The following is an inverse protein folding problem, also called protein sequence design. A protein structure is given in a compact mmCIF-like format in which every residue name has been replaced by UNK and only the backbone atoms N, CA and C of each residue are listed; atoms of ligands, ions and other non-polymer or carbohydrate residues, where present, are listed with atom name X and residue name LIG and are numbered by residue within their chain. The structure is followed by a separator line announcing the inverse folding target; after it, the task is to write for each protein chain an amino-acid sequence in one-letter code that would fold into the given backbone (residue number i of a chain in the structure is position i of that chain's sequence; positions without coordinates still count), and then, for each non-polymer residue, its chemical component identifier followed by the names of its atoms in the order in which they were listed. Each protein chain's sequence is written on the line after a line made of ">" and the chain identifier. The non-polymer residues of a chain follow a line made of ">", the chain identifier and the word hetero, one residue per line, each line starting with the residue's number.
data_IF_504450508853
#
_entry.id   IF_504450508853
#
_cell.length_a   1.000
_cell.length_b   1.000
_cell.length_c   1.000
_cell.angle_alpha   90.00
_cell.angle_beta   90.00
_cell.angle_gamma   90.00
#
_symmetry.space_group_name_H-M   'P 1'
#
loop_
_entity.id
_entity.type
_entity.pdbx_description
1 polymer ?
#
# COMPACT_ATOMS: atom_id res chain seq x y z
N UNK A 1 11.73 -67.94 -24.30
CA UNK A 1 11.62 -67.24 -23.19
C UNK A 1 11.96 -65.78 -23.88
N UNK A 2 11.06 -65.15 -22.81
CA UNK A 2 10.02 -63.60 -23.20
C UNK A 2 10.72 -62.85 -23.53
N UNK A 3 10.79 -62.22 -24.75
CA UNK A 3 11.34 -60.44 -24.37
C UNK A 3 10.22 -59.60 -24.16
N UNK A 4 10.68 -59.00 -23.27
CA UNK A 4 9.99 -57.85 -22.25
C UNK A 4 9.97 -56.01 -23.24
N UNK A 5 9.23 -56.05 -23.84
CA UNK A 5 8.38 -54.84 -24.27
C UNK A 5 8.58 -53.93 -23.45
N UNK A 6 9.53 -53.14 -23.48
CA UNK A 6 9.20 -51.78 -22.20
C UNK A 6 8.66 -51.35 -23.08
N UNK A 7 7.18 -50.49 -22.63
CA UNK A 7 6.70 -49.56 -23.03
C UNK A 7 6.17 -48.06 -22.81
N UNK A 8 7.61 -47.50 -22.75
CA UNK A 8 7.56 -46.07 -22.75
C UNK A 8 6.55 -45.01 -22.82
N UNK A 9 5.63 -45.19 -21.61
CA UNK A 9 4.52 -44.16 -22.33
C UNK A 9 5.14 -42.78 -21.78
N UNK A 10 5.25 -41.80 -22.78
CA UNK A 10 5.55 -40.64 -23.16
C UNK A 10 4.00 -40.19 -23.13
N UNK A 11 4.30 -39.95 -21.79
CA UNK A 11 3.07 -38.36 -21.27
C UNK A 11 3.28 -36.92 -21.19
N UNK A 12 3.21 -36.81 -22.94
CA UNK A 12 2.94 -35.66 -23.19
C UNK A 12 2.00 -34.54 -22.57
N UNK A 13 2.00 -34.09 -20.59
CA UNK A 13 1.37 -33.22 -20.56
C UNK A 13 1.67 -31.51 -21.71
N UNK A 14 0.10 -31.52 -21.99
CA UNK A 14 -0.22 -30.55 -22.64
C UNK A 14 0.03 -29.49 -22.02
N UNK A 15 0.85 -28.72 -21.74
CA UNK A 15 0.48 -27.04 -20.67
C UNK A 15 -0.37 -26.43 -21.58
N UNK A 16 -1.36 -26.22 -21.16
CA UNK A 16 -2.44 -25.82 -21.98
C UNK A 16 -2.41 -23.98 -21.39
N UNK A 17 -1.14 -23.83 -21.96
CA UNK A 17 -1.09 -21.88 -21.65
C UNK A 17 -2.54 -21.29 -21.89
N UNK A 18 -2.48 -21.02 -20.25
CA UNK A 18 -3.88 -20.10 -20.39
C UNK A 18 -3.76 -18.33 -20.86
N UNK A 19 -4.36 -18.51 -22.13
CA UNK A 19 -3.95 -16.83 -22.59
C UNK A 19 -4.40 -16.34 -22.12
N UNK A 20 -3.87 -15.27 -21.05
CA UNK A 20 -4.13 -14.21 -20.48
C UNK A 20 -4.85 -13.25 -21.34
N UNK A 21 -6.02 -12.78 -22.11
CA UNK A 21 -6.42 -12.00 -22.86
C UNK A 21 -6.33 -10.53 -22.47
N UNK A 22 -6.43 -9.97 -21.26
CA UNK A 22 -6.52 -8.70 -20.61
C UNK A 22 -6.47 -8.37 -19.21
N UNK A 23 -5.94 -7.32 -19.12
CA UNK A 23 -6.53 -6.87 -17.73
C UNK A 23 -6.65 -5.32 -17.83
N UNK A 24 -7.48 -5.13 -17.45
CA UNK A 24 -8.73 -3.68 -17.46
C UNK A 24 -8.33 -3.34 -16.09
N UNK A 25 -7.97 -2.12 -15.88
CA UNK A 25 -7.59 -1.20 -14.50
C UNK A 25 -8.56 -0.22 -14.65
N UNK A 26 -9.95 -0.19 -13.69
CA UNK A 26 -10.24 1.32 -13.27
C UNK A 26 -9.94 1.77 -11.85
N UNK A 27 -10.22 3.16 -12.20
CA UNK A 27 -9.90 3.85 -10.85
C UNK A 27 -10.99 3.49 -10.17
N UNK A 28 -11.18 3.11 -8.57
CA UNK A 28 -11.87 2.94 -7.45
C UNK A 28 -11.90 4.35 -6.36
N UNK A 29 -10.28 4.71 -6.04
CA UNK A 29 -10.44 5.62 -5.16
C UNK A 29 -9.04 6.54 -4.93
N UNK A 30 -8.94 7.46 -3.82
CA UNK A 30 -7.88 7.81 -4.16
C UNK A 30 -7.81 7.91 -2.71
N UNK A 31 -6.59 8.28 -1.63
CA UNK A 31 -6.06 8.74 -0.88
C UNK A 31 -5.09 9.78 -0.76
N UNK A 32 -5.71 11.32 -0.68
CA UNK A 32 -4.31 12.24 -0.24
C UNK A 32 -3.64 12.12 0.78
N UNK A 33 -2.31 12.12 0.31
CA UNK A 33 -1.11 12.07 1.30
C UNK A 33 -1.45 13.46 1.81
N UNK A 34 -1.26 14.41 2.45
CA UNK A 34 -1.12 15.59 3.05
C UNK A 34 0.46 15.33 4.36
N UNK A 35 0.87 16.93 4.34
CA UNK A 35 1.69 17.25 5.32
C UNK A 35 2.42 16.49 6.14
N UNK A 36 3.64 15.98 5.64
CA UNK A 36 4.32 14.84 5.95
C UNK A 36 3.54 13.67 6.35
N UNK A 37 2.87 13.06 4.99
CA UNK A 37 2.66 11.46 5.20
C UNK A 37 1.59 11.51 6.02
N UNK A 38 0.78 12.31 6.12
CA UNK A 38 -0.86 12.04 6.23
C UNK A 38 -1.59 11.91 6.09
N UNK A 39 -1.90 10.63 6.23
CA UNK A 39 -3.12 10.15 5.66
C UNK A 39 -4.83 9.95 6.29
N UNK A 40 -6.20 10.58 6.17
CA UNK A 40 -6.78 10.59 7.31
C UNK A 40 -7.59 9.35 7.35
N UNK A 41 -7.80 8.72 6.29
CA UNK A 41 -8.19 7.79 6.17
C UNK A 41 -7.70 6.63 4.92
N UNK A 42 -7.69 5.34 5.20
CA UNK A 42 -6.89 4.20 4.47
C UNK A 42 -7.75 3.00 4.34
N UNK A 43 -7.85 3.04 3.48
CA UNK A 43 -8.98 1.18 3.25
C UNK A 43 -8.37 0.50 2.47
N UNK A 44 -7.89 -0.64 2.80
CA UNK A 44 -7.05 -1.59 2.08
C UNK A 44 -7.82 -2.85 2.11
N UNK A 45 -8.38 -3.72 1.01
CA UNK A 45 -9.08 -4.71 0.23
C UNK A 45 -8.34 -6.25 -0.08
N UNK A 46 -7.12 -5.36 -0.78
CA UNK A 46 -6.50 -6.46 -1.64
C UNK A 46 -4.56 -6.64 -1.60
N UNK A 47 -3.94 -5.34 -2.49
CA UNK A 47 -2.93 -5.10 -2.62
C UNK A 47 -2.28 -3.53 -2.01
N UNK A 48 -1.37 -3.38 -1.31
CA UNK A 48 -1.24 -1.87 -1.50
C UNK A 48 0.77 -2.31 -1.69
N UNK A 49 0.64 -1.05 -2.62
CA UNK A 49 2.26 -1.13 -3.43
C UNK A 49 2.65 0.49 -2.62
N UNK A 50 3.60 0.39 -1.49
CA UNK A 50 4.07 2.05 -1.34
C UNK A 50 5.52 1.79 -1.65
N UNK A 51 6.11 1.31 -2.56
CA UNK A 51 7.59 0.93 -2.72
C UNK A 51 7.95 2.53 -3.89
N UNK A 52 8.94 2.97 -3.37
CA UNK A 52 9.08 3.87 -4.69
C UNK A 52 10.73 4.34 -4.03
N UNK A 53 11.29 3.45 -3.53
CA UNK A 53 12.94 3.58 -3.44
C UNK A 53 13.59 4.23 -2.65
N UNK A 54 12.42 4.61 -1.44
CA UNK A 54 12.82 5.85 -0.43
C UNK A 54 12.08 4.84 1.02
N UNK A 55 13.14 5.21 2.09
CA UNK A 55 12.04 4.81 3.11
C UNK A 55 11.30 5.91 3.98
N UNK A 56 9.82 5.70 4.05
CA UNK A 56 8.91 6.64 4.50
C UNK A 56 8.62 6.42 5.27
N UNK A 57 7.31 7.45 6.24
CA UNK A 57 6.54 7.09 7.91
C UNK A 57 5.19 7.99 7.59
N UNK A 58 4.20 6.70 7.46
CA UNK A 58 2.78 7.28 7.13
C UNK A 58 2.31 7.10 8.11
N UNK A 59 1.50 8.64 8.44
CA UNK A 59 0.48 8.89 9.92
C UNK A 59 -0.50 8.64 9.48
N UNK A 60 -1.38 7.45 9.43
CA UNK A 60 -2.72 7.24 9.30
C UNK A 60 -3.46 7.55 10.51
N UNK A 61 -4.27 8.09 10.41
CA UNK A 61 -5.57 8.66 11.38
C UNK A 61 -6.46 7.15 11.94
N UNK A 62 -7.17 6.82 10.37
CA UNK A 62 -7.98 6.31 10.54
C UNK A 62 -7.24 4.72 9.01
N UNK A 63 -6.99 3.33 9.56
CA UNK A 63 -6.83 2.40 8.92
C UNK A 63 -7.70 1.15 9.10
N UNK A 64 -8.72 1.39 7.73
CA UNK A 64 -9.42 -0.05 7.48
C UNK A 64 -8.63 -1.30 6.87
N UNK A 65 -9.11 -2.63 7.55
CA UNK A 65 -8.58 -3.53 6.73
C UNK A 65 -9.59 -4.47 6.31
N UNK A 66 -9.88 -4.56 5.22
CA UNK A 66 -11.21 -5.84 4.61
C UNK A 66 -10.29 -6.85 3.97
N UNK A 67 -10.26 -7.97 4.23
CA UNK A 67 -9.35 -9.31 4.03
C UNK A 67 -8.52 -9.73 4.82
N UNK A 68 -7.44 -9.78 4.16
CA UNK A 68 -6.19 -10.37 4.17
C UNK A 68 -5.22 -10.05 3.83
N UNK A 69 -5.12 -8.18 3.35
CA UNK A 69 -4.05 -7.50 1.63
C UNK A 69 -2.77 -7.60 1.96
N UNK A 70 -2.05 -7.30 1.04
CA UNK A 70 -0.57 -7.67 0.61
C UNK A 70 -0.27 -6.26 0.60
N UNK A 71 0.73 -5.65 1.63
CA UNK A 71 1.32 -4.41 1.87
C UNK A 71 2.74 -4.98 1.08
N UNK A 72 3.46 -4.00 0.27
CA UNK A 72 4.44 -3.86 -0.52
C UNK A 72 5.56 -2.90 0.18
N UNK A 73 6.61 -2.67 0.70
CA UNK A 73 7.38 -2.06 1.70
C UNK A 73 8.36 -1.88 1.34
N UNK A 74 9.25 -0.71 1.14
CA UNK A 74 11.12 -0.57 1.08
C UNK A 74 11.38 -0.61 2.18
N UNK A 75 12.45 -1.67 2.46
CA UNK A 75 13.30 -1.80 3.56
C UNK A 75 14.84 -1.67 3.08
N UNK A 76 15.99 -1.01 4.03
CA UNK A 76 17.07 -1.24 4.24
C UNK A 76 17.68 -2.10 5.31
N UNK A 77 18.05 -3.16 4.97
CA UNK A 77 18.59 -4.08 5.96
C UNK A 77 19.68 -3.70 6.56
N UNK A 78 21.01 -3.67 5.57
CA UNK A 78 21.88 -2.88 6.07
C UNK A 78 21.78 -1.62 7.30
N UNK A 79 20.69 -0.83 6.89
CA UNK A 79 20.81 0.70 7.29
C UNK A 79 19.77 0.26 8.93
N UNK A 80 19.12 -1.00 8.74
CA UNK A 80 17.82 -1.05 9.76
C UNK A 80 16.94 0.03 10.08
N UNK A 81 16.91 -0.21 8.71
CA UNK A 81 15.42 0.95 8.49
C UNK A 81 14.08 0.77 7.50
N UNK A 82 12.61 0.93 7.65
CA UNK A 82 11.95 0.51 6.99
C UNK A 82 10.81 1.54 6.58
N UNK A 83 10.06 1.49 5.43
CA UNK A 83 8.42 2.13 5.58
C UNK A 83 7.69 1.67 6.57
N UNK A 84 7.49 2.93 7.08
CA UNK A 84 6.77 2.97 8.71
C UNK A 84 5.54 3.09 8.48
N UNK A 85 4.81 2.97 9.68
CA UNK A 85 3.18 3.56 10.15
C UNK A 85 3.23 3.89 11.58
N UNK A 86 2.44 4.91 11.23
CA UNK A 86 1.86 5.65 13.09
C UNK A 86 0.44 5.60 12.77
N UNK A 87 -0.27 4.49 13.06
CA UNK A 87 -1.76 4.51 13.32
C UNK A 87 -1.90 4.49 14.18
N UNK A 88 -3.71 5.97 14.16
CA UNK A 88 -3.80 5.94 15.40
C UNK A 88 -5.36 5.23 15.72
N UNK A 89 -6.08 4.95 14.49
CA UNK A 89 -7.55 3.59 14.56
C UNK A 89 -7.28 2.85 13.57
N UNK A 90 -7.03 1.44 13.57
CA UNK A 90 -7.28 0.43 13.11
C UNK A 90 -8.50 -0.44 13.30
N UNK A 91 -9.52 -0.55 12.01
CA UNK A 91 -10.39 -1.96 12.03
C UNK A 91 -9.41 -2.81 11.26
N UNK A 92 -9.71 -4.18 11.50
CA UNK A 92 -9.68 -5.40 10.98
C UNK A 92 -8.33 -6.33 11.00
N UNK A 93 -7.82 -7.23 10.75
CA UNK A 93 -7.72 -8.64 11.59
C UNK A 93 -5.86 -8.86 11.20
N UNK A 94 -5.85 -8.79 9.79
CA UNK A 94 -4.24 -9.39 9.51
C UNK A 94 -3.94 -8.68 8.13
N UNK A 95 -2.39 -8.37 7.60
CA UNK A 95 -2.12 -8.14 6.85
C UNK A 95 -0.57 -8.67 6.60
N UNK A 96 -0.64 -8.84 5.20
CA UNK A 96 0.66 -9.40 4.61
C UNK A 96 1.41 -8.63 4.42
N UNK A 97 3.22 -8.58 4.93
CA UNK A 97 4.32 -7.55 4.39
C UNK A 97 4.68 -8.54 3.71
N UNK A 98 5.26 -7.91 2.79
CA UNK A 98 6.35 -7.90 1.77
C UNK A 98 7.43 -7.09 1.33
N UNK A 99 9.08 -7.57 1.58
CA UNK A 99 9.79 -5.69 1.49
C UNK A 99 10.67 -6.48 0.26
N UNK A 100 10.84 -4.93 -0.27
CA UNK A 100 12.03 -4.73 -1.51
C UNK A 100 13.20 -4.20 -0.50
N UNK A 101 14.20 -5.12 -0.65
CA UNK A 101 15.16 -4.50 -0.07
C UNK A 101 15.95 -3.46 -1.11
N UNK A 102 16.38 -2.27 -0.77
CA UNK A 102 16.75 -1.62 -1.42
C UNK A 102 18.56 -1.09 -1.21
N UNK A 103 19.18 -1.74 0.32
CA UNK A 103 20.30 -1.90 0.38
C UNK A 103 21.31 -3.32 -0.24
N UNK A 104 22.26 -3.43 0.09
CA UNK A 104 22.70 -4.39 0.21
C UNK A 104 22.02 -5.93 0.62
N UNK A 105 22.33 -6.99 0.64
CA UNK A 105 22.18 -8.35 1.02
C UNK A 105 23.13 -8.46 2.11
N UNK A 106 23.01 -7.42 3.22
CA UNK A 106 23.28 -7.39 4.74
C UNK A 106 22.46 -6.90 5.65
N UNK A 107 22.42 -7.76 6.76
CA UNK A 107 21.89 -7.57 8.32
C UNK A 107 22.49 -6.82 9.38
N UNK A 108 22.10 -5.92 9.94
CA UNK A 108 22.43 -5.76 11.40
C UNK A 108 21.25 -6.38 12.48
N UNK A 109 22.24 -6.51 13.71
CA UNK A 109 21.36 -6.58 14.41
C UNK A 109 20.06 -5.75 15.62
N UNK A 110 20.11 -5.05 14.75
CA UNK A 110 19.04 -4.01 14.95
C UNK A 110 17.76 -4.70 15.08
N UNK A 111 16.96 -4.72 16.05
CA UNK A 111 15.32 -4.70 15.73
C UNK A 111 14.82 -3.23 14.79
N UNK A 112 13.91 -3.00 13.82
CA UNK A 112 13.34 -2.13 13.07
C UNK A 112 11.89 -2.00 13.07
N UNK A 113 11.41 -0.89 14.22
CA UNK A 113 10.03 -1.02 13.52
C UNK A 113 9.91 -0.45 12.64
N UNK A 114 8.20 -0.53 12.50
CA UNK A 114 7.62 -0.90 11.39
C UNK A 114 6.29 0.09 11.13
N UNK A 115 5.58 -0.47 12.62
CA UNK A 115 4.33 -0.12 12.85
C UNK A 115 4.65 0.44 14.22
N UNK A 116 3.53 1.74 14.45
CA UNK A 116 2.94 1.76 16.13
C UNK A 116 1.03 1.80 15.88
N UNK A 117 0.46 1.22 16.52
CA UNK A 117 -0.85 1.21 16.51
C UNK A 117 -1.49 1.53 18.19
N UNK A 118 -3.20 1.49 18.56
CA UNK A 118 -3.24 1.53 19.24
C UNK A 118 -3.09 0.63 20.00
N UNK A 119 -3.54 0.68 21.71
CA UNK A 119 -2.96 -0.57 22.12
C UNK A 119 -3.93 -1.40 22.27
N UNK A 120 -4.68 -1.20 21.92
CA UNK A 120 -6.12 -2.23 21.89
C UNK A 120 -6.15 -2.93 20.46
N UNK A 121 -5.44 -2.44 19.66
CA UNK A 121 -5.57 -2.65 17.94
C UNK A 121 -5.62 -4.18 18.00
N UNK A 122 -6.39 -5.12 17.33
CA UNK A 122 -6.23 -6.56 16.94
C UNK A 122 -5.77 -6.99 15.44
N UNK A 123 -5.04 -5.82 14.97
CA UNK A 123 -4.84 -5.59 14.13
C UNK A 123 -3.22 -6.75 14.00
N UNK A 124 -2.90 -7.99 12.84
CA UNK A 124 -1.41 -8.32 12.95
C UNK A 124 -1.14 -8.21 11.87
N UNK A 125 0.00 -8.83 12.20
CA UNK A 125 1.13 -8.45 10.57
C UNK A 125 1.77 -10.19 10.62
N UNK A 126 1.97 -10.79 9.28
CA UNK A 126 2.42 -11.63 8.73
C UNK A 126 3.73 -11.25 7.71
N UNK A 127 4.46 -12.27 7.52
CA UNK A 127 5.47 -11.83 6.51
C UNK A 127 5.05 -12.82 5.36
N UNK A 128 5.01 -12.00 3.90
CA UNK A 128 5.07 -13.15 3.00
C UNK A 128 5.92 -14.77 2.81
N UNK A 129 7.12 -14.08 3.17
CA UNK A 129 8.66 -15.45 3.20
C UNK A 129 8.71 -15.26 4.98
N UNK A 130 7.82 -15.61 5.43
CA UNK A 130 8.35 -15.91 7.14
C UNK A 130 10.14 -16.22 7.23
N UNK A 131 10.40 -17.32 6.26
CA UNK A 131 11.75 -17.48 6.35
C UNK A 131 12.77 -17.27 4.94
N UNK A 132 12.45 -15.85 4.84
CA UNK A 132 13.78 -15.09 3.61
C UNK A 132 14.98 -15.21 4.88
N UNK A 133 15.72 -15.53 3.94
CA UNK A 133 17.38 -15.59 4.80
C UNK A 133 18.21 -14.37 4.37
N UNK A 134 18.19 -13.61 5.36
CA UNK A 134 19.16 -12.53 4.36
C UNK A 134 20.30 -12.52 5.01
N UNK A 135 21.92 -12.76 4.53
CA UNK A 135 23.12 -12.97 5.45
C UNK A 135 23.28 -13.44 6.61
N UNK A 136 22.66 -14.71 6.87
CA UNK A 136 22.32 -15.91 7.91
C UNK A 136 21.42 -15.44 9.10
N UNK A 137 20.63 -14.37 8.51
CA UNK A 137 19.65 -13.68 9.55
C UNK A 137 18.27 -13.79 8.76
N UNK A 138 17.17 -14.61 9.87
CA UNK A 138 16.37 -14.43 9.92
C UNK A 138 15.20 -13.59 10.10
N UNK A 139 14.05 -12.95 10.00
CA UNK A 139 13.33 -11.74 10.53
C UNK A 139 12.18 -12.14 11.64
N UNK A 140 11.68 -12.03 12.50
CA UNK A 140 10.62 -12.59 12.90
C UNK A 140 9.60 -10.66 13.14
N UNK A 141 8.41 -11.48 12.92
CA UNK A 141 7.23 -10.07 13.40
C UNK A 141 7.26 -10.82 14.70
N UNK A 142 7.66 -8.68 15.35
CA UNK A 142 7.35 -9.51 17.12
C UNK A 142 6.24 -7.80 17.40
N UNK A 143 5.14 -8.23 18.31
CA UNK A 143 4.76 -7.54 18.70
C UNK A 143 4.63 -7.06 20.10
N UNK A 144 4.85 -5.72 20.48
CA UNK A 144 5.43 -5.61 22.01
C UNK A 144 4.55 -4.53 22.56
N UNK A 145 3.65 -4.59 23.64
CA UNK A 145 3.15 -3.23 24.35
C UNK A 145 4.18 -2.94 25.13
N UNK A 146 4.30 -1.66 24.85
CA UNK A 146 4.85 -0.11 25.53
C UNK A 146 4.08 0.88 25.86
N UNK A 147 3.70 1.77 26.77
CA UNK A 147 2.72 2.62 27.27
C UNK A 147 1.58 2.29 26.91
N UNK A 148 1.10 3.19 25.61
CA UNK A 148 -0.51 3.62 25.43
C UNK A 148 -0.56 2.92 24.00
N UNK A 149 0.62 2.05 23.44
CA UNK A 149 0.80 1.43 22.35
C UNK A 149 1.10 0.00 21.95
N UNK A 150 1.11 -0.57 21.01
CA UNK A 150 1.32 -1.64 20.40
C UNK A 150 2.86 -0.96 19.50
N UNK A 151 3.69 -1.93 19.66
CA UNK A 151 4.61 -1.58 18.48
C UNK A 151 4.98 -2.84 17.55
N UNK A 152 4.74 -2.68 16.70
CA UNK A 152 5.50 -4.16 15.36
C UNK A 152 6.71 -3.81 15.24
N UNK A 153 7.64 -5.39 15.46
CA UNK A 153 8.90 -4.84 14.73
C UNK A 153 9.12 -6.20 14.44
N UNK A 154 10.18 -6.13 13.21
CA UNK A 154 10.84 -7.05 12.38
C UNK A 154 12.54 -6.82 13.89
N UNK A 155 12.46 -8.50 14.14
CA UNK A 155 13.55 -8.55 14.76
C UNK A 155 14.44 -9.85 14.69
N UNK A 156 16.27 -9.75 14.09
CA UNK A 156 16.95 -10.41 13.69
C UNK A 156 17.12 -11.59 14.43
N UNK A 157 17.01 -12.96 13.86
CA UNK A 157 17.44 -14.10 14.43
C UNK A 157 18.77 -14.61 13.25
N UNK A 158 19.82 -14.70 14.29
CA UNK A 158 21.18 -15.61 13.33
C UNK A 158 21.25 -16.91 13.56
N UNK A 159 21.44 -17.55 12.20
CA UNK A 159 21.29 -18.71 12.34
C UNK A 159 22.82 -19.27 12.85
N UNK A 160 23.96 -18.58 12.77
CA UNK A 160 24.72 -19.23 13.42
C UNK A 160 25.83 -18.02 14.35
N UNK A 161 26.58 -18.77 15.24
CA UNK A 161 27.37 -17.92 16.47
C UNK A 161 27.93 -17.01 15.73
N UNK A 162 28.83 -17.31 14.81
CA UNK A 162 30.09 -16.46 13.89
C UNK A 162 29.66 -15.06 13.69
N UNK A 163 27.98 -14.93 12.87
CA UNK A 163 27.30 -14.17 12.72
C UNK A 163 27.30 -13.42 13.81
N UNK A 164 26.84 -13.94 14.47
CA UNK A 164 25.85 -12.98 15.70
C UNK A 164 27.33 -12.23 16.20
N UNK A 165 28.30 -12.81 16.51
CA UNK A 165 29.20 -12.13 17.38
C UNK A 165 30.11 -10.76 16.58
N UNK A 166 29.72 -11.19 15.05
CA UNK A 166 30.15 -10.02 14.21
C UNK A 166 29.58 -9.09 14.09
N UNK A 167 28.24 -9.14 13.96
CA UNK A 167 26.86 -8.23 14.23
C UNK A 167 27.42 -7.52 15.78
N UNK A 168 27.49 -8.50 16.87
CA UNK A 168 27.64 -7.75 18.06
C UNK A 168 28.63 -6.59 18.46
N UNK A 169 29.48 -6.45 17.60
CA UNK A 169 30.62 -5.95 17.42
C UNK A 169 30.63 -4.57 16.63
N UNK A 170 29.48 -4.60 15.60
CA UNK A 170 29.29 -3.50 15.28
C UNK A 170 28.60 -2.31 15.82
N UNK A 171 29.27 -0.97 15.91
CA UNK A 171 28.45 -0.15 15.83
C UNK A 171 27.40 0.76 15.10
N UNK A 172 26.12 0.51 16.08
CA UNK A 172 24.84 0.70 14.75
C UNK A 172 24.78 2.35 14.89
N UNK A 173 25.08 3.26 13.77
CA UNK A 173 24.67 4.53 13.61
C UNK A 173 23.11 4.72 13.16
N UNK A 174 22.31 5.57 14.26
CA UNK A 174 20.87 5.73 14.20
C UNK A 174 20.78 6.70 13.07
N UNK A 175 20.13 5.99 11.76
CA UNK A 175 19.94 7.06 10.75
C UNK A 175 18.22 6.75 11.17
N UNK A 176 17.53 8.35 10.91
CA UNK A 176 16.58 8.58 11.19
C UNK A 176 16.46 9.25 9.93
N UNK A 177 16.06 8.73 8.62
CA UNK A 177 15.64 9.59 7.51
C UNK A 177 13.66 9.35 7.13
N UNK A 178 12.91 9.94 7.09
CA UNK A 178 11.41 10.06 6.98
C UNK A 178 11.77 10.94 5.60
N UNK A 179 11.56 10.59 4.45
CA UNK A 179 11.29 11.33 3.27
C UNK A 179 10.16 12.06 3.28
N UNK A 180 9.52 12.98 2.97
CA UNK A 180 8.58 13.90 3.21
C UNK A 180 7.95 14.05 1.36
N UNK A 181 6.91 13.59 1.45
CA UNK A 181 6.32 14.07 -0.51
C UNK A 181 5.11 15.40 -0.29
N UNK A 182 5.29 16.20 -1.04
CA UNK A 182 4.29 17.07 -1.32
C UNK A 182 3.56 16.79 -2.53
N UNK A 183 2.05 16.36 -2.33
CA UNK A 183 1.04 16.31 -3.40
C UNK A 183 1.43 14.54 -4.10
N UNK A 184 1.81 13.72 -2.92
CA UNK A 184 1.62 11.92 -3.08
C UNK A 184 -0.29 11.95 -3.03
N UNK A 185 -0.48 10.53 -4.11
CA UNK A 185 -1.70 10.54 -3.91
C UNK A 185 -1.69 8.58 -3.17
N UNK A 186 -2.56 8.02 -2.57
CA UNK A 186 -2.41 6.19 -2.67
C UNK A 186 -3.73 5.87 -3.59
N UNK A 187 -3.56 5.67 -4.62
CA UNK A 187 -4.91 5.37 -5.80
C UNK A 187 -5.26 3.91 -5.56
N UNK A 188 -6.70 3.91 -5.59
CA UNK A 188 -7.02 2.27 -5.87
C UNK A 188 -7.40 2.46 -6.88
N UNK A 189 -6.82 0.93 -7.54
CA UNK A 189 -7.84 0.69 -8.75
C UNK A 189 -8.20 -0.68 -8.49
N UNK A 190 -9.14 -0.88 -9.73
CA UNK A 190 -9.83 -2.35 -9.50
C UNK A 190 -9.18 -2.93 -10.67
N UNK A 191 -8.50 -4.07 -10.85
CA UNK A 191 -8.12 -4.57 -11.95
C UNK A 191 -8.81 -5.72 -11.86
N UNK A 192 -9.35 -5.83 -13.41
CA UNK A 192 -10.38 -7.19 -13.78
C UNK A 192 -9.31 -7.74 -14.71
N UNK A 193 -9.52 -9.19 -14.73
CA UNK A 193 -8.75 -9.92 -15.48
C UNK A 193 -9.28 -11.42 -15.77
N UNK A 194 -9.33 -11.90 -17.15
CA UNK A 194 -10.32 -12.47 -17.25
C UNK A 194 -9.30 -13.65 -17.75
N UNK A 195 -9.65 -15.41 -17.65
CA UNK A 195 -8.87 -16.24 -17.87
C UNK A 195 -10.17 -17.40 -17.77
N UNK A 196 -10.18 -17.59 -19.18
CA UNK A 196 -10.74 -19.75 -19.53
C UNK A 196 -11.86 -18.90 -19.52
N UNK A 197 -12.48 -17.68 -19.45
CA UNK A 197 -13.70 -17.31 -19.37
C UNK A 197 -13.95 -16.80 -18.17
N UNK A 198 -13.26 -17.24 -16.77
CA UNK A 198 -13.75 -16.75 -15.26
C UNK A 198 -13.30 -14.66 -15.18
N UNK A 199 -14.23 -14.52 -14.84
CA UNK A 199 -13.60 -13.08 -14.15
C UNK A 199 -13.02 -13.05 -13.26
N UNK A 200 -11.85 -12.44 -12.69
CA UNK A 200 -11.68 -12.36 -12.05
C UNK A 200 -11.28 -10.91 -11.55
N UNK A 201 -11.25 -10.36 -9.77
CA UNK A 201 -11.34 -9.02 -9.42
C UNK A 201 -10.65 -8.93 -8.85
N UNK A 202 -9.94 -7.68 -8.27
CA UNK A 202 -8.61 -7.70 -7.27
C UNK A 202 -8.58 -6.13 -7.53
N UNK A 203 -8.31 -5.65 -6.00
CA UNK A 203 -8.34 -4.17 -5.71
C UNK A 203 -6.91 -4.08 -5.20
N UNK A 204 -5.85 -3.09 -6.36
CA UNK A 204 -4.92 -2.93 -5.82
C UNK A 204 -4.66 -1.73 -5.55
N UNK A 205 -4.08 -0.69 -4.32
CA UNK A 205 -3.64 0.50 -3.84
C UNK A 205 -2.22 0.61 -4.55
N UNK A 206 -2.00 1.92 -5.12
CA UNK A 206 -0.37 2.05 -5.52
C UNK A 206 -0.02 3.65 -5.16
N UNK A 207 0.76 3.78 -4.87
CA UNK A 207 1.64 5.15 -4.57
C UNK A 207 1.51 5.91 -6.03
N UNK A 208 0.72 6.96 -5.73
CA UNK A 208 1.60 7.70 -7.07
C UNK A 208 1.34 9.22 -6.79
N UNK A 209 1.15 10.28 -8.40
CA UNK A 209 1.18 11.63 -8.33
C UNK A 209 -0.17 12.27 -7.83
N UNK A 210 -0.47 13.14 -7.75
CA UNK A 210 -1.81 13.88 -8.19
C UNK A 210 -1.21 15.78 -8.32
N UNK A 211 -2.32 16.16 -9.33
CA UNK A 211 -2.60 17.81 -9.20
C UNK A 211 -4.11 17.93 -8.11
N UNK A 212 -3.73 19.10 -7.55
CA UNK A 212 -4.99 20.09 -6.70
C UNK A 212 -5.61 20.33 -8.04
N UNK A 213 -7.18 19.85 -7.33
CA UNK A 213 -8.37 21.15 -8.44
C UNK A 213 -8.40 22.15 -7.15
N UNK A 214 -8.66 23.24 -7.22
CA UNK A 214 -9.23 23.84 -6.34
C UNK A 214 -10.61 24.68 -6.75
N UNK A 215 -11.68 24.98 -5.74
CA UNK A 215 -12.66 26.11 -6.39
C UNK A 215 -13.15 26.39 -4.96
N UNK A 216 -14.55 27.61 -5.73
CA UNK A 216 -15.37 27.89 -4.53
C UNK A 216 -16.84 26.85 -4.67
N UNK A 217 -17.23 27.34 -3.62
CA UNK A 217 -18.50 26.36 -3.43
C UNK A 217 -19.40 27.18 -1.82
N UNK A 218 -20.66 26.78 -2.50
CA UNK A 218 -21.39 27.11 -0.37
C UNK A 218 -20.58 26.26 0.36
N UNK A 219 -20.67 26.60 1.51
CA UNK A 219 -19.75 26.58 3.11
C UNK A 219 -21.12 25.27 3.11
N UNK A 220 -20.26 24.03 3.59
CA UNK A 220 -20.46 22.88 4.29
C UNK A 220 -21.22 22.10 2.68
N UNK A 221 -21.37 22.67 1.84
CA UNK A 221 -21.58 21.60 0.81
C UNK A 221 -20.50 20.43 0.44
N UNK A 222 -21.34 19.10 -0.63
CA UNK A 222 -20.67 18.18 -1.39
C UNK A 222 -20.42 18.51 -2.87
N UNK A 223 -19.09 19.20 -2.87
CA UNK A 223 -18.32 18.95 -4.12
C UNK A 223 -18.07 17.59 -4.44
N UNK A 224 -18.59 17.17 -6.06
CA UNK A 224 -18.23 15.49 -6.43
C UNK A 224 -17.03 15.82 -7.62
N UNK A 225 -16.24 15.20 -7.81
CA UNK A 225 -15.36 15.38 -9.18
C UNK A 225 -15.88 14.14 -10.30
N UNK A 226 -16.79 13.82 -10.88
CA UNK A 226 -16.75 13.22 -11.85
C UNK A 226 -16.14 12.74 -13.03
N UNK A 227 -15.05 11.77 -13.22
CA UNK A 227 -14.49 12.04 -14.42
C UNK A 227 -14.95 9.89 -15.02
N UNK A 228 -14.23 10.24 -16.31
CA UNK A 228 -15.45 9.16 -17.11
C UNK A 228 -15.25 7.54 -16.67
N UNK A 229 -14.00 7.63 -15.48
CA UNK A 229 -13.55 6.27 -14.87
C UNK A 229 -13.89 6.41 -13.33
N UNK A 230 -14.33 7.62 -12.49
CA UNK A 230 -14.41 7.37 -11.31
C UNK A 230 -14.51 8.50 -10.42
N UNK A 231 -14.78 8.30 -9.46
CA UNK A 231 -15.43 9.68 -8.74
C UNK A 231 -15.01 9.76 -7.55
N UNK A 232 -15.01 11.54 -7.07
CA UNK A 232 -14.24 11.40 -5.83
C UNK A 232 -15.25 12.70 -4.84
N UNK A 233 -15.21 12.72 -3.66
CA UNK A 233 -15.82 13.94 -2.93
C UNK A 233 -15.01 14.55 -1.93
N UNK A 234 -15.11 15.75 -1.82
CA UNK A 234 -15.08 16.27 -1.22
C UNK A 234 -16.16 17.48 0.01
N UNK A 235 -15.60 18.11 1.14
CA UNK A 235 -16.83 19.40 1.80
C UNK A 235 -16.27 20.51 1.71
N UNK A 236 -17.02 21.30 0.85
CA UNK A 236 -16.36 23.17 1.05
C UNK A 236 -16.89 23.53 2.69
N UNK A 237 -14.75 23.98 2.94
CA UNK A 237 -15.30 24.50 4.15
C UNK A 237 -15.85 25.71 4.46
N UNK A 238 -15.82 26.33 5.76
CA UNK A 238 -16.89 27.45 6.11
C UNK A 238 -16.38 28.03 5.34
N UNK A 239 -15.34 28.33 4.99
CA UNK A 239 -14.90 29.97 3.75
C UNK A 239 -15.48 29.83 2.99
N UNK A 240 -16.03 29.09 2.07
CA UNK A 240 -16.23 28.43 1.12
C UNK A 240 -15.23 28.47 0.26
N UNK A 241 -14.27 27.55 0.45
CA UNK A 241 -13.10 27.34 -0.45
C UNK A 241 -13.21 25.41 -0.23
N UNK A 242 -13.00 24.77 -1.45
CA UNK A 242 -12.50 23.47 -1.54
C UNK A 242 -11.16 22.89 -2.58
N UNK A 243 -10.51 22.34 -2.28
CA UNK A 243 -9.43 21.63 -2.43
C UNK A 243 -9.47 19.74 -2.74
N UNK A 244 -9.30 19.18 -3.70
CA UNK A 244 -9.38 18.05 -4.32
C UNK A 244 -7.70 17.94 -5.15
N UNK A 245 -7.23 16.49 -4.22
CA UNK A 245 -6.03 15.97 -5.01
C UNK A 245 -6.62 14.66 -6.36
N UNK A 246 -6.28 15.33 -7.47
CA UNK A 246 -6.50 13.56 -8.42
C UNK A 246 -5.33 13.15 -8.99
N UNK A 247 -5.63 11.86 -9.15
CA UNK A 247 -4.32 11.44 -9.85
C UNK A 247 -3.63 12.15 -11.37
N UNK A 248 -2.77 12.09 -11.42
CA UNK A 248 -1.98 13.07 -12.26
C UNK A 248 -2.14 12.14 -13.88
N UNK A 249 -2.62 10.88 -13.92
CA UNK A 249 -3.16 9.87 -14.67
C UNK A 249 -4.30 10.14 -14.79
N UNK A 250 -5.05 11.17 -14.57
CA UNK A 250 -6.63 11.29 -15.01
C UNK A 250 -6.91 12.04 -16.09
N UNK A 251 -7.30 10.94 -16.99
CA UNK A 251 -7.66 11.51 -18.52
C UNK A 251 -9.10 11.70 -18.44
N UNK A 252 -9.55 12.24 -19.32
CA UNK A 252 -10.88 12.21 -19.67
C UNK A 252 -11.94 13.72 -19.52
N UNK A 253 -13.53 13.68 -19.83
CA UNK A 253 -14.02 14.61 -19.25
C UNK A 253 -14.56 14.77 -17.95
N UNK A 254 -14.02 15.90 -17.14
CA UNK A 254 -14.40 16.23 -15.80
C UNK A 254 -15.78 16.87 -15.54
N UNK A 255 -16.70 16.26 -14.87
CA UNK A 255 -18.11 16.94 -14.72
C UNK A 255 -17.61 17.07 -12.80
N UNK A 256 -18.00 18.78 -12.55
CA UNK A 256 -17.75 18.88 -11.36
C UNK A 256 -19.71 19.36 -10.86
N UNK A 257 -20.15 18.32 -10.03
CA UNK A 257 -20.88 18.55 -9.20
C UNK A 257 -21.11 19.46 -7.85
N UNK A 258 -21.96 19.94 -7.61
CA UNK A 258 -22.16 20.47 -6.00
C UNK A 258 -23.45 20.24 -5.79
N UNK A 259 -23.56 19.35 -4.77
CA UNK A 259 -24.83 19.25 -3.97
C UNK A 259 -24.74 19.92 -2.57
N UNK A 260 -25.47 20.90 -2.53
CA UNK A 260 -26.24 21.72 -1.43
C UNK A 260 -26.59 21.46 0.20
N UNK A 261 -27.05 22.15 1.01
CA UNK A 261 -27.32 21.71 2.26
C UNK A 261 -28.74 21.66 1.78
N UNK A 262 -29.25 21.99 1.26
CA UNK A 262 -30.96 22.11 0.92
C UNK A 262 -31.47 21.35 -0.18
N UNK A 263 -30.31 20.16 -0.70
CA UNK A 263 -30.48 19.66 -1.92
C UNK A 263 -30.27 19.70 -3.27
N UNK A 264 -30.11 21.06 -3.48
CA UNK A 264 -30.27 21.40 -4.60
C UNK A 264 -28.63 21.07 -5.03
N UNK A 265 -29.20 20.79 -6.96
CA UNK A 265 -27.44 19.96 -7.45
C UNK A 265 -27.83 21.17 -8.71
N UNK A 266 -25.65 21.73 -8.12
CA UNK A 266 -25.45 22.58 -9.52
C UNK A 266 -23.79 21.43 -10.35
N UNK A 267 -23.77 21.80 -11.61
CA UNK A 267 -22.68 21.09 -12.12
C UNK A 267 -22.05 21.91 -13.30
N UNK A 268 -21.26 21.57 -13.78
CA UNK A 268 -20.11 22.07 -14.76
C UNK A 268 -19.51 21.21 -15.09
N UNK A 269 -19.27 21.08 -16.15
CA UNK A 269 -17.96 19.96 -17.34
C UNK A 269 -17.21 21.08 -17.95
N UNK A 270 -16.23 19.95 -17.75
CA UNK A 270 -14.73 20.53 -18.67
C UNK A 270 -14.74 19.79 -19.51
N UNK A 271 -13.99 19.61 -20.35
CA UNK A 271 -13.31 19.01 -21.14
C UNK A 271 -12.21 18.21 -21.02
N UNK A 272 -11.68 17.15 -21.66
CA UNK A 272 -10.48 16.51 -20.88
C UNK A 272 -8.76 16.99 -20.95
N UNK A 273 -8.84 17.73 -22.58
CA UNK A 273 -7.83 18.84 -22.73
C UNK A 273 -8.02 20.26 -22.07
N UNK A 274 -8.91 20.29 -21.29
CA UNK A 274 -9.12 22.27 -20.58
C UNK A 274 -8.19 21.84 -18.74
N UNK A 275 -8.03 20.40 -18.87
CA UNK A 275 -7.52 19.80 -17.44
C UNK A 275 -6.00 19.88 -17.01
#
# INVERSE_FOLDING_TARGET
>A
MIKKLILTLSLTMFLSCSNITNVEKTFLNTYPIKNSNEIEKLFIKGKLDLRNDEINLYHIENLIVDNIPKILLDINYEKGIVDSFIINNTMGDKVILSFNNLGKNRTIRKEIIFARLPKESTLEFKLDNEYQVIDNTIFEIKSVIKNNYKWIKLVPYFLDEDTFEEKAKQIIEKEVSPSFYENDLIIELNNKKTINNTVYKETEAILGNGKVIRGYGEPQSEIILEFDTFKISTMVDSNGDWQLIIPDSSIGNLKIIQKTIDGKIIYTELPGDQL
#
